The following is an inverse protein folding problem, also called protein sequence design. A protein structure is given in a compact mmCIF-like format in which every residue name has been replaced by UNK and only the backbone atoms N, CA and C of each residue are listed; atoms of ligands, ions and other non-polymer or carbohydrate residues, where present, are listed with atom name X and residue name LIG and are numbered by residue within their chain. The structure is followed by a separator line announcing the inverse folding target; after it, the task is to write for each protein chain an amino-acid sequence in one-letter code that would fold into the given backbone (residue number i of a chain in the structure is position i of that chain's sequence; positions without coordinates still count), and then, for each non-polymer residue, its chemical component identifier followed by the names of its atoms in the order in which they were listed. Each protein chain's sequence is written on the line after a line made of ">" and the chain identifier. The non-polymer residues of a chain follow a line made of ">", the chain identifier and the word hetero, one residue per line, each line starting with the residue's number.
data_IF_896574207243
#
_entry.id   IF_896574207243
#
_cell.length_a   1.000
_cell.length_b   1.000
_cell.length_c   1.000
_cell.angle_alpha   90.00
_cell.angle_beta   90.00
_cell.angle_gamma   90.00
#
_symmetry.space_group_name_H-M   'P 1'
#
loop_
_entity.id
_entity.type
_entity.pdbx_description
1 polymer ?
#
# COMPACT_ATOMS: atom_id res chain seq x y z
N UNK A 1 -1.76 -0.65 -4.51
CA UNK A 1 -3.17 -0.64 -4.43
C UNK A 1 -3.58 -1.13 -2.78
N UNK A 2 -2.83 -2.49 -2.47
CA UNK A 2 -3.76 -2.93 -1.46
C UNK A 2 -3.56 -1.79 -0.17
N UNK A 3 -2.62 -1.36 0.11
CA UNK A 3 -2.46 -0.41 1.09
C UNK A 3 -3.03 1.21 1.07
N UNK A 4 -3.90 1.67 0.15
CA UNK A 4 -4.47 2.90 -0.16
C UNK A 4 -5.62 2.13 0.47
N UNK A 5 -6.28 0.48 -0.06
CA UNK A 5 -7.66 -0.03 0.85
C UNK A 5 -7.65 -0.34 1.93
N UNK A 6 -6.40 -0.94 2.56
CA UNK A 6 -6.33 -1.19 4.21
C UNK A 6 -6.31 -0.06 4.81
N UNK A 7 -5.57 1.23 4.46
CA UNK A 7 -5.72 2.62 4.82
C UNK A 7 -7.02 2.97 5.39
N UNK A 8 -7.72 2.86 4.15
CA UNK A 8 -8.96 3.46 3.59
C UNK A 8 -10.17 2.73 4.79
N UNK A 9 -9.93 1.44 4.73
CA UNK A 9 -10.51 0.97 5.60
C UNK A 9 -10.63 1.06 7.42
N UNK A 10 -8.80 1.22 8.26
CA UNK A 10 -8.67 1.33 9.69
C UNK A 10 -9.10 3.08 8.97
N UNK A 11 -9.12 3.89 8.36
CA UNK A 11 -10.12 5.35 8.62
C UNK A 11 -11.62 4.83 8.68
N UNK A 12 -12.04 4.34 8.08
CA UNK A 12 -13.58 3.85 8.18
C UNK A 12 -13.91 3.03 9.87
N UNK A 13 -12.97 2.16 9.67
CA UNK A 13 -13.42 1.53 10.97
C UNK A 13 -13.25 2.62 12.58
N UNK A 14 -12.10 3.22 12.37
CA UNK A 14 -11.89 3.57 13.81
C UNK A 14 -12.11 5.35 13.69
N UNK A 15 -12.73 5.64 12.80
CA UNK A 15 -13.11 6.88 12.20
C UNK A 15 -12.32 8.46 12.46
N UNK A 16 -10.77 7.88 12.53
CA UNK A 16 -10.09 8.97 13.21
C UNK A 16 -8.89 9.00 11.91
N UNK A 17 -7.96 9.81 11.57
CA UNK A 17 -7.29 10.44 10.27
C UNK A 17 -5.97 9.47 10.74
N UNK A 18 -5.77 9.63 12.55
CA UNK A 18 -4.04 9.64 12.88
C UNK A 18 -4.21 8.23 12.29
N UNK A 19 -5.26 6.91 12.43
CA UNK A 19 -5.41 5.95 12.34
C UNK A 19 -4.50 5.47 11.10
N UNK A 20 -4.56 6.48 10.27
CA UNK A 20 -3.81 5.88 9.12
C UNK A 20 -2.26 5.63 9.27
N UNK A 21 -2.03 7.14 9.99
CA UNK A 21 -0.33 7.47 10.51
C UNK A 21 -0.15 6.29 10.86
N UNK A 22 -0.96 5.77 12.38
CA UNK A 22 -0.43 4.68 12.76
C UNK A 22 -0.24 2.85 12.02
N UNK A 23 -1.14 2.89 11.63
CA UNK A 23 -1.37 1.43 10.30
C UNK A 23 -0.49 1.83 9.58
N UNK A 24 -0.44 2.83 9.20
CA UNK A 24 1.14 2.81 8.09
C UNK A 24 2.73 2.63 8.98
N UNK A 25 2.55 3.29 9.88
CA UNK A 25 3.84 3.08 10.79
C UNK A 25 3.88 1.52 11.04
N UNK A 26 2.64 0.70 11.91
CA UNK A 26 3.02 -0.26 11.94
C UNK A 26 3.23 -1.34 10.55
N UNK A 27 2.71 -1.35 9.79
CA UNK A 27 2.92 -1.63 8.34
C UNK A 27 4.52 -1.78 8.01
N UNK A 28 4.97 -0.43 8.40
CA UNK A 28 6.43 -0.40 8.10
C UNK A 28 7.29 -0.98 8.89
N UNK A 29 7.43 -1.12 9.94
CA UNK A 29 7.54 -1.46 11.21
C UNK A 29 8.21 -3.23 10.83
N UNK A 30 6.61 -3.57 10.22
CA UNK A 30 6.63 -5.45 10.32
C UNK A 30 7.57 -5.32 8.76
N UNK A 31 7.76 -4.76 8.04
CA UNK A 31 8.37 -4.95 6.79
C UNK A 31 9.89 -4.54 7.14
N UNK A 32 10.18 -3.44 8.24
CA UNK A 32 11.68 -3.50 8.95
C UNK A 32 12.31 -4.53 9.64
N UNK A 33 11.35 -5.66 9.85
CA UNK A 33 12.53 -6.46 10.02
C UNK A 33 12.40 -7.51 9.38
N UNK A 34 12.38 -7.63 7.78
CA UNK A 34 13.00 -7.98 6.71
C UNK A 34 14.94 -7.46 6.57
N UNK A 35 15.24 -6.54 7.62
CA UNK A 35 16.71 -5.78 7.47
C UNK A 35 17.09 -6.65 8.46
N UNK A 36 16.54 -7.67 9.52
CA UNK A 36 17.02 -8.49 10.36
C UNK A 36 17.77 -10.04 9.54
N UNK A 37 16.55 -10.34 8.55
CA UNK A 37 17.04 -11.11 8.11
C UNK A 37 18.50 -11.87 7.14
N UNK A 38 18.79 -12.89 7.46
CA UNK A 38 19.92 -12.99 6.91
C UNK A 38 19.76 -13.09 5.39
N UNK A 39 20.89 -12.46 4.16
CA UNK A 39 20.92 -12.81 2.86
C UNK A 39 19.70 -12.23 2.16
N UNK A 40 18.94 -11.24 2.53
CA UNK A 40 18.18 -10.29 2.19
C UNK A 40 18.93 -8.92 1.50
N UNK A 41 18.84 -8.54 0.74
CA UNK A 41 19.43 -7.42 0.33
C UNK A 41 18.61 -6.14 0.44
N UNK A 42 19.77 -5.27 0.85
CA UNK A 42 18.57 -4.27 1.98
C UNK A 42 17.45 -3.30 1.04
N UNK A 43 18.01 -2.99 0.00
CA UNK A 43 17.48 -2.47 -0.87
C UNK A 43 15.81 -3.15 -1.16
N UNK A 44 15.70 -4.54 -1.25
CA UNK A 44 14.25 -5.06 -1.47
C UNK A 44 13.74 -4.85 -0.20
N UNK A 45 14.01 -4.08 1.07
CA UNK A 45 13.12 -4.17 2.54
C UNK A 45 12.93 -2.87 2.21
N UNK A 46 13.91 -1.39 2.46
CA UNK A 46 13.80 -0.18 1.81
C UNK A 46 12.91 0.55 1.35
N UNK A 47 13.15 -0.19 -0.02
CA UNK A 47 12.07 0.31 -0.72
C UNK A 47 10.82 -0.19 -0.73
N UNK A 48 10.26 -0.66 -0.62
CA UNK A 48 9.12 -1.01 0.20
C UNK A 48 8.89 -0.51 1.58
N UNK A 49 9.60 -0.23 2.06
CA UNK A 49 9.56 0.88 3.37
C UNK A 49 8.39 2.16 3.10
N UNK A 50 10.02 2.86 1.74
CA UNK A 50 9.42 4.19 1.36
C UNK A 50 8.15 4.10 0.88
N UNK A 51 8.03 3.65 0.08
CA UNK A 51 7.13 3.66 -0.98
C UNK A 51 5.56 3.34 -0.15
N UNK A 52 5.57 2.22 1.15
CA UNK A 52 4.63 2.32 2.20
C UNK A 52 4.90 3.87 3.16
N UNK A 53 5.75 4.51 3.57
CA UNK A 53 5.98 5.74 3.98
C UNK A 53 5.44 6.86 3.14
N UNK A 54 5.49 6.82 1.58
CA UNK A 54 4.94 8.27 0.94
C UNK A 54 3.55 7.38 0.28
N UNK A 55 2.48 6.63 0.37
CA UNK A 55 1.83 6.21 0.25
C UNK A 55 1.03 6.24 1.63
N UNK A 56 1.48 6.08 2.82
CA UNK A 56 0.45 6.25 4.02
C UNK A 56 0.16 7.68 4.31
N UNK A 57 1.37 8.31 3.99
CA UNK A 57 1.47 10.29 3.77
C UNK A 57 0.43 10.87 2.81
N UNK A 58 0.39 10.41 1.74
CA UNK A 58 -0.45 10.78 0.43
C UNK A 58 -2.18 10.28 0.85
N UNK A 59 -2.07 9.19 1.19
CA UNK A 59 -4.00 8.25 1.60
C UNK A 59 -4.07 9.38 2.90
N UNK A 60 -3.44 9.79 3.90
CA UNK A 60 -3.61 10.69 4.86
C UNK A 60 -3.89 12.16 4.34
N UNK A 61 -3.38 12.88 3.62
CA UNK A 61 -3.44 14.15 3.13
C UNK A 61 -5.20 13.76 2.62
N UNK A 62 -4.94 13.46 1.42
CA UNK A 62 -6.40 13.28 0.34
C UNK A 62 -7.80 12.49 1.17
N UNK A 63 -7.25 11.47 2.17
CA UNK A 63 -8.33 10.73 3.14
C UNK A 63 -9.58 11.93 2.76
N UNK A 64 -10.11 13.15 3.33
CA UNK A 64 -11.05 13.70 3.31
C UNK A 64 -11.93 13.61 1.57
N UNK A 65 -11.19 13.55 0.46
CA UNK A 65 -11.35 13.42 -0.91
C UNK A 65 -12.34 12.24 -1.08
N UNK A 66 -11.97 10.90 -0.49
CA UNK A 66 -12.04 9.86 0.01
C UNK A 66 -13.79 9.25 0.30
N UNK A 67 -14.06 10.73 1.23
CA UNK A 67 -15.60 10.54 1.80
C UNK A 67 -16.54 11.59 0.91
N UNK A 68 -16.03 12.48 -0.40
CA UNK A 68 -16.85 13.40 -0.85
C UNK A 68 -18.59 12.16 -1.59
N UNK A 69 -19.14 12.73 -1.32
CA UNK A 69 -20.75 12.33 -2.15
C UNK A 69 -20.63 12.25 -3.82
N UNK A 70 -19.67 13.07 -4.30
CA UNK A 70 -19.43 13.08 -5.45
C UNK A 70 -18.66 11.73 -5.54
N UNK A 71 -19.02 10.67 -6.71
CA UNK A 71 -18.46 9.61 -6.88
C UNK A 71 -16.75 9.53 -7.95
N UNK A 72 -17.25 10.65 -8.39
CA UNK A 72 -16.11 11.12 -9.26
C UNK A 72 -14.83 11.53 -8.64
N UNK A 73 -15.70 12.21 -7.60
CA UNK A 73 -13.83 13.23 -6.86
C UNK A 73 -13.80 11.62 -5.90
N UNK A 74 -14.28 10.84 -5.40
CA UNK A 74 -13.90 9.92 -4.84
C UNK A 74 -12.95 8.73 -5.71
N UNK A 75 -13.22 8.49 -6.82
CA UNK A 75 -12.33 8.21 -7.88
C UNK A 75 -11.53 8.03 -8.17
N UNK A 76 -11.24 9.64 -8.84
CA UNK A 76 -10.33 10.40 -9.16
C UNK A 76 -8.81 10.80 -7.92
N UNK A 77 -9.75 10.95 -7.05
CA UNK A 77 -9.01 10.94 -5.47
C UNK A 77 -7.44 9.83 -5.51
N UNK A 78 -8.65 8.72 -5.34
CA UNK A 78 -7.84 7.16 -5.43
C UNK A 78 -6.81 6.77 -6.24
N UNK A 79 -7.20 7.28 -7.66
CA UNK A 79 -6.14 6.98 -8.65
C UNK A 79 -5.15 8.13 -8.46
N UNK A 80 -5.52 9.30 -8.54
CA UNK A 80 -4.37 10.50 -8.43
C UNK A 80 -3.41 10.24 -7.16
N UNK A 81 -4.18 9.71 -5.90
CA UNK A 81 -3.21 8.67 -4.91
C UNK A 81 -2.40 7.97 -5.64
N UNK A 82 -2.41 6.85 -6.30
CA UNK A 82 -2.32 5.74 -6.50
C UNK A 82 -0.79 6.06 -8.10
N UNK A 83 -1.54 7.38 -8.93
CA UNK A 83 -0.08 7.75 -9.37
C UNK A 83 0.99 8.75 -8.79
N UNK A 84 0.56 9.54 -8.09
CA UNK A 84 1.27 10.61 -6.69
C UNK A 84 2.57 9.87 -6.12
N UNK A 85 1.98 8.70 -5.74
CA UNK A 85 3.24 8.09 -4.53
C UNK A 85 4.34 7.40 -5.97
N UNK A 86 3.92 6.93 -6.75
CA UNK A 86 5.20 6.67 -8.07
C UNK A 86 5.59 7.49 -8.79
N UNK A 87 5.15 8.74 -8.73
CA UNK A 87 6.19 9.72 -9.14
C UNK A 87 6.82 10.61 -7.94
N UNK A 88 6.29 10.37 -6.89
CA UNK A 88 7.60 10.19 -5.79
C UNK A 88 8.57 9.55 -5.46
N UNK A 89 8.10 8.41 -5.96
CA UNK A 89 9.30 7.49 -5.95
C UNK A 89 10.20 7.00 -7.26
N UNK A 90 9.76 7.87 -8.31
CA UNK A 90 10.63 8.19 -8.84
C UNK A 90 11.78 8.80 -8.48
N UNK A 91 11.07 9.91 -8.25
CA UNK A 91 12.46 11.21 -6.91
C UNK A 91 13.17 10.49 -6.33
N UNK A 92 12.21 9.59 -5.50
CA UNK A 92 13.46 8.46 -4.69
C UNK A 92 14.47 8.20 -5.16
N UNK A 93 14.12 7.26 -6.21
CA UNK A 93 14.97 6.45 -6.76
C UNK A 93 16.27 7.67 -7.91
N UNK A 94 16.10 8.59 -7.92
CA UNK A 94 16.48 9.48 -8.79
C UNK A 94 17.79 9.90 -8.10
N UNK A 95 17.26 10.67 -6.46
CA UNK A 95 18.14 10.75 -5.34
C UNK A 95 19.08 9.51 -4.75
N UNK A 96 18.72 8.18 -4.88
CA UNK A 96 19.46 7.46 -4.60
C UNK A 96 20.24 6.92 -5.73
N UNK A 97 20.14 6.63 -6.79
CA UNK A 97 20.53 6.60 -7.82
C UNK A 97 22.35 7.92 -7.30
N UNK A 98 21.74 8.97 -7.56
CA UNK A 98 23.03 9.88 -7.28
C UNK A 98 23.89 9.82 -6.08
N UNK A 99 23.76 9.35 -5.48
CA UNK A 99 24.42 8.98 -3.76
C UNK A 99 25.30 7.77 -3.62
N UNK A 100 24.48 6.76 -4.58
CA UNK A 100 24.73 5.68 -4.52
C UNK A 100 25.40 4.83 -5.71
N UNK A 101 25.44 5.24 -7.13
CA UNK A 101 25.33 5.08 -8.45
C UNK A 101 24.31 3.94 -8.27
N UNK A 102 23.26 3.34 -7.78
CA UNK A 102 22.15 2.56 -8.00
C UNK A 102 21.64 3.11 -8.53
N UNK A 103 21.42 2.28 -10.15
CA UNK A 103 20.64 2.40 -10.98
C UNK A 103 18.99 1.31 -11.04
N UNK A 104 17.81 1.54 -10.62
CA UNK A 104 16.74 1.22 -10.74
C UNK A 104 16.30 1.25 -12.00
N UNK A 105 15.78 -0.07 -12.27
CA UNK A 105 14.98 -0.36 -13.76
C UNK A 105 14.16 0.66 -13.79
N UNK A 106 13.39 1.11 -12.91
CA UNK A 106 12.48 2.49 -13.01
C UNK A 106 12.83 3.77 -14.11
N UNK A 107 14.12 3.92 -13.64
CA UNK A 107 14.49 4.91 -14.07
C UNK A 107 15.92 5.26 -14.88
N UNK A 108 15.68 4.00 -15.34
CA UNK A 108 16.85 3.48 -16.56
C UNK A 108 16.50 4.31 -17.83
N UNK A 109 15.41 4.97 -17.95
CA UNK A 109 14.74 5.59 -19.40
C UNK A 109 13.73 6.09 -18.98
N UNK A 110 13.40 6.94 -20.31
CA UNK A 110 11.81 7.99 -19.94
C UNK A 110 10.83 6.45 -20.14
N UNK A 111 10.43 5.34 -20.94
CA UNK A 111 9.39 4.84 -21.13
C UNK A 111 8.89 4.29 -19.95
N UNK A 112 10.18 3.25 -18.80
CA UNK A 112 10.12 2.05 -17.88
C UNK A 112 9.34 3.32 -16.63
N UNK A 113 10.07 4.63 -16.51
CA UNK A 113 9.79 5.71 -15.84
C UNK A 113 7.85 6.08 -15.66
N UNK A 114 7.74 6.00 -17.02
CA UNK A 114 6.30 6.53 -17.52
C UNK A 114 5.20 5.44 -17.34
N UNK A 115 6.04 4.74 -18.00
CA UNK A 115 5.40 3.04 -17.85
C UNK A 115 4.73 2.52 -16.11
N UNK A 116 5.69 2.98 -15.22
CA UNK A 116 5.61 2.72 -13.80
C UNK A 116 4.30 3.57 -13.50
N UNK A 117 4.87 5.04 -13.56
CA UNK A 117 4.48 6.36 -13.33
C UNK A 117 2.72 6.21 -13.73
N UNK A 118 2.44 6.03 -14.76
CA UNK A 118 1.10 6.14 -15.15
C UNK A 118 0.32 4.70 -15.81
N UNK A 119 0.76 3.85 -16.42
CA UNK A 119 0.06 2.33 -17.01
C UNK A 119 0.11 1.75 -15.53
N UNK A 120 1.23 1.10 -14.47
CA UNK A 120 1.40 0.99 -13.41
C UNK A 120 0.11 1.42 -12.58
N UNK A 121 0.28 2.61 -12.46
CA UNK A 121 -0.64 3.85 -11.84
C UNK A 121 -2.02 3.54 -11.98
N UNK A 122 -2.31 3.66 -12.78
CA UNK A 122 -3.67 3.59 -13.43
C UNK A 122 -4.36 2.25 -13.48
N UNK A 123 -3.55 1.57 -13.43
CA UNK A 123 -4.10 0.04 -13.11
C UNK A 123 -4.28 0.00 -11.59
N UNK A 124 -3.07 0.36 -10.92
CA UNK A 124 -3.39 -0.31 -9.30
C UNK A 124 -4.51 1.11 -8.85
N UNK A 125 -4.65 1.74 -9.92
CA UNK A 125 -5.55 2.81 -9.26
C UNK A 125 -7.04 2.18 -9.59
N UNK A 126 -7.00 2.04 -10.33
CA UNK A 126 -8.62 1.24 -11.05
C UNK A 126 -8.51 -0.56 -10.17
N UNK A 127 -7.77 -0.81 -9.67
CA UNK A 127 -7.88 -1.61 -9.06
C UNK A 127 -8.55 -1.43 -7.40
N UNK A 128 -7.78 -0.26 -6.55
CA UNK A 128 -8.00 -0.10 -5.56
C UNK A 128 -9.43 0.52 -5.71
N UNK A 129 -9.81 1.26 -6.82
CA UNK A 129 -11.27 1.83 -6.51
C UNK A 129 -12.18 0.77 -6.67
N UNK A 130 -12.02 -0.03 -7.46
CA UNK A 130 -12.94 -1.81 -7.20
C UNK A 130 -12.77 -2.45 -6.43
N UNK A 131 -11.71 -2.05 -5.10
CA UNK A 131 -12.03 -2.73 -3.57
C UNK A 131 -12.60 -1.71 -3.12
N UNK A 132 -12.43 -0.59 -2.99
CA UNK A 132 -13.07 0.58 -2.22
C UNK A 132 -14.31 0.45 -2.61
N UNK A 133 -14.96 0.33 -3.16
CA UNK A 133 -16.51 -0.10 -4.49
C UNK A 133 -17.27 -0.98 -3.86
N UNK A 134 -16.53 -2.27 -3.76
CA UNK A 134 -16.63 -3.59 -3.68
C UNK A 134 -16.77 -3.54 -2.23
N UNK A 135 -16.49 -2.98 -0.93
CA UNK A 135 -16.62 -2.61 0.27
C UNK A 135 -18.62 -2.66 1.00
N UNK A 136 -18.61 -1.92 0.03
CA UNK A 136 -20.48 -1.53 -0.12
C UNK A 136 -21.15 -2.91 0.24
N UNK A 137 -21.39 -3.82 -0.51
CA UNK A 137 -21.91 -5.24 -1.09
C UNK A 137 -21.25 -6.43 -0.28
N UNK A 138 -19.87 -6.15 0.35
CA UNK A 138 -19.00 -6.81 1.22
C UNK A 138 -19.63 -6.77 2.53
N UNK A 139 -20.37 -5.73 3.11
CA UNK A 139 -20.61 -5.29 4.41
C UNK A 139 -21.53 -5.90 4.81
N UNK A 140 -22.77 -6.26 3.85
CA UNK A 140 -23.66 -7.11 3.88
C UNK A 140 -23.08 -8.86 3.84
N UNK A 141 -22.59 -9.42 3.45
CA UNK A 141 -21.53 -10.40 3.92
C UNK A 141 -20.86 -10.38 4.85
N UNK A 142 -20.25 -9.66 5.21
CA UNK A 142 -19.01 -9.24 6.82
C UNK A 142 -20.36 -8.91 7.79
N UNK A 143 -21.57 -9.84 7.76
CA UNK A 143 -21.51 -10.19 8.94
C UNK A 143 -21.16 -11.07 9.81
N UNK A 144 -19.53 -10.90 10.15
CA UNK A 144 -18.77 -12.19 10.21
C UNK A 144 -18.29 -11.48 11.62
N UNK A 145 -19.05 -12.19 12.89
CA UNK A 145 -18.89 -10.74 14.35
C UNK A 145 -17.04 -11.24 14.31
N UNK A 146 -16.90 -9.82 14.20
CA UNK A 146 -15.41 -9.29 14.52
C UNK A 146 -14.78 -9.62 15.96
N UNK A 147 -15.87 -9.89 16.99
CA UNK A 147 -15.43 -9.92 18.30
C UNK A 147 -14.88 -11.51 18.66
N UNK A 148 -14.96 -12.61 17.26
CA UNK A 148 -14.71 -14.02 17.38
C UNK A 148 -13.37 -14.20 16.69
N UNK A 149 -12.46 -13.36 16.39
CA UNK A 149 -10.91 -13.67 16.00
C UNK A 149 -10.71 -14.52 16.82
N UNK A 150 -10.75 -15.68 16.83
CA UNK A 150 -10.24 -16.93 17.83
C UNK A 150 -8.49 -16.91 17.56
N UNK A 151 -7.62 -16.98 18.35
CA UNK A 151 -6.26 -17.80 18.35
C UNK A 151 -6.03 -18.31 17.07
N UNK A 152 -6.55 -19.52 17.02
CA UNK A 152 -6.66 -20.61 16.24
C UNK A 152 -6.80 -20.22 14.83
N UNK A 153 -7.54 -19.36 14.56
CA UNK A 153 -7.71 -18.83 13.07
C UNK A 153 -6.63 -17.87 12.37
N UNK A 154 -5.87 -17.48 13.95
CA UNK A 154 -5.08 -16.59 13.71
C UNK A 154 -3.61 -16.94 13.60
N UNK A 155 -3.34 -17.91 14.33
CA UNK A 155 -2.36 -19.12 14.07
C UNK A 155 -2.25 -20.02 12.58
N UNK A 156 -3.90 -20.28 12.00
CA UNK A 156 -4.05 -21.28 10.88
C UNK A 156 -3.44 -20.11 9.99
N UNK A 157 -3.90 -18.86 10.14
CA UNK A 157 -3.24 -17.78 9.00
C UNK A 157 -2.08 -17.74 8.66
N UNK A 158 -1.21 -17.33 10.09
CA UNK A 158 0.44 -17.35 10.49
C UNK A 158 1.12 -19.05 9.51
N UNK A 159 0.55 -19.96 10.04
CA UNK A 159 0.25 -20.94 8.96
C UNK A 159 0.86 -21.23 8.05
N UNK A 160 -0.69 -20.68 7.14
CA UNK A 160 -0.74 -20.92 6.03
C UNK A 160 -0.07 -19.32 4.84
N UNK A 161 0.41 -18.13 5.77
CA UNK A 161 1.39 -17.20 5.47
C UNK A 161 2.85 -17.99 5.85
N UNK A 162 3.23 -18.79 6.66
CA UNK A 162 4.56 -19.59 6.21
C UNK A 162 4.94 -20.28 5.20
N UNK A 163 3.93 -21.51 5.39
CA UNK A 163 3.63 -22.17 4.25
C UNK A 163 3.98 -21.62 2.89
N UNK A 164 3.16 -20.53 2.10
CA UNK A 164 2.71 -19.76 1.28
C UNK A 164 4.50 -18.93 1.24
N UNK A 165 5.23 -18.59 2.25
CA UNK A 165 6.45 -17.57 2.15
C UNK A 165 7.46 -18.74 1.86
N UNK A 166 7.99 -20.21 2.37
CA UNK A 166 8.52 -20.99 2.26
C UNK A 166 8.42 -21.79 0.64
N UNK A 167 6.99 -21.73 0.33
CA UNK A 167 7.14 -22.71 -0.74
C UNK A 167 7.40 -22.18 -2.13
N UNK A 168 7.30 -20.39 -2.03
CA UNK A 168 8.09 -19.38 -3.20
C UNK A 168 9.44 -19.20 -3.38
N UNK A 169 10.32 -19.84 -2.38
CA UNK A 169 11.33 -19.64 -2.89
C UNK A 169 12.15 -20.96 -3.54
#
# INVERSE_FOLDING_TARGET
>A
PIVTFILYHAYKSLSSRKAIFFVGLVAILIKATNLFLPFLFPAKTINPMIAMAIQTLLVFAVIPLFESKKLSVKITSIVLVSVAWRLVMIGYYGMNYLMTDFLDFRIRGFEPAISFVITEGLISGAFAVLLVLATNPLKALAKFDRSRISPIISTAVLVIAIVLTLVKF
#
